data_IF_375400009404
#
_entry.id   IF_375400009404
#
_cell.length_a   1.000
_cell.length_b   1.000
_cell.length_c   1.000
_cell.angle_alpha   90.00
_cell.angle_beta   90.00
_cell.angle_gamma   90.00
#
_symmetry.space_group_name_H-M   'P 1'
#
loop_
_entity.id
_entity.type
_entity.pdbx_description
1 polymer ?
#
# COMPACT_ATOMS: atom_id res chain seq x y z
N UNK A 1 -9.15 -19.45 21.50
CA UNK A 1 -9.19 -20.23 19.93
C UNK A 1 -9.09 -19.28 18.62
N UNK A 2 -8.54 -20.04 17.70
CA UNK A 2 -8.23 -19.17 16.41
C UNK A 2 -9.07 -20.04 15.44
N UNK A 3 -9.98 -18.62 14.75
CA UNK A 3 -10.93 -19.26 13.74
C UNK A 3 -10.79 -17.95 12.34
N UNK A 4 -11.18 -18.38 10.97
CA UNK A 4 -11.27 -17.37 10.17
C UNK A 4 -12.68 -16.54 10.67
N UNK A 5 -13.38 -15.70 10.34
CA UNK A 5 -14.06 -14.70 10.34
C UNK A 5 -15.62 -15.58 9.83
N UNK A 6 -16.55 -14.99 9.85
CA UNK A 6 -18.10 -15.50 9.08
C UNK A 6 -18.94 -14.58 8.96
N UNK A 7 -19.55 -15.21 8.31
CA UNK A 7 -20.61 -14.01 7.97
C UNK A 7 -21.35 -12.75 9.12
N UNK A 8 -21.16 -13.82 10.00
CA UNK A 8 -22.19 -13.23 11.55
C UNK A 8 -20.84 -12.46 12.27
N UNK A 9 -20.17 -12.18 12.10
CA UNK A 9 -18.70 -11.76 12.37
C UNK A 9 -18.44 -10.44 11.79
N UNK A 10 -19.11 -10.29 10.93
CA UNK A 10 -18.69 -9.22 10.03
C UNK A 10 -19.28 -7.85 10.57
N UNK A 11 -20.53 -7.27 10.87
CA UNK A 11 -20.76 -5.99 11.85
C UNK A 11 -20.15 -5.91 12.73
N UNK A 12 -19.94 -6.84 13.89
CA UNK A 12 -18.67 -6.62 14.95
C UNK A 12 -17.10 -6.26 14.57
N UNK A 13 -17.04 -7.07 13.40
CA UNK A 13 -15.71 -6.66 13.01
C UNK A 13 -15.15 -4.95 12.82
N UNK A 14 -16.31 -4.37 11.83
CA UNK A 14 -16.52 -3.64 11.32
C UNK A 14 -16.56 -2.19 12.01
N UNK A 15 -16.97 -2.18 13.36
CA UNK A 15 -17.60 -1.76 14.76
C UNK A 15 -15.89 -1.59 15.65
N UNK A 16 -15.75 -3.08 15.91
CA UNK A 16 -13.95 -3.12 16.44
C UNK A 16 -13.13 -2.01 15.52
N UNK A 17 -12.97 -2.10 14.14
CA UNK A 17 -11.96 -0.97 13.36
C UNK A 17 -12.34 0.07 13.56
N UNK A 18 -13.67 0.40 13.41
CA UNK A 18 -13.85 1.88 13.66
C UNK A 18 -13.85 2.86 15.21
N UNK A 19 -13.65 1.78 16.27
CA UNK A 19 -13.28 2.41 17.59
C UNK A 19 -11.61 2.06 17.55
N UNK A 20 -10.90 0.86 16.70
CA UNK A 20 -9.90 0.95 17.06
C UNK A 20 -9.03 1.86 16.53
N UNK A 21 -9.14 2.09 14.83
CA UNK A 21 -8.67 2.85 14.06
C UNK A 21 -9.03 3.87 13.42
N UNK A 22 -10.56 3.98 14.07
CA UNK A 22 -10.78 5.08 13.63
C UNK A 22 -11.42 4.88 12.00
N UNK A 23 -11.38 3.80 11.51
CA UNK A 23 -11.68 3.35 9.97
C UNK A 23 -13.44 3.61 9.61
N UNK A 24 -13.84 4.18 8.39
CA UNK A 24 -15.18 4.15 8.50
C UNK A 24 -15.92 2.87 8.45
N UNK A 25 -17.03 2.71 8.77
CA UNK A 25 -17.68 1.36 8.62
C UNK A 25 -18.07 0.97 7.20
N UNK A 26 -18.14 1.43 6.49
CA UNK A 26 -18.49 1.13 4.93
C UNK A 26 -16.85 0.79 4.69
N UNK A 27 -15.81 1.36 5.16
CA UNK A 27 -14.86 1.21 4.30
C UNK A 27 -14.02 -0.33 4.56
N UNK A 28 -14.53 -0.42 6.44
CA UNK A 28 -13.82 -1.51 6.82
C UNK A 28 -14.76 -3.04 6.44
N UNK A 29 -15.85 -2.66 6.41
CA UNK A 29 -16.82 -3.38 5.24
C UNK A 29 -16.29 -4.33 3.86
N UNK A 30 -15.80 -3.26 3.22
CA UNK A 30 -14.88 -3.25 1.89
C UNK A 30 -13.88 -3.98 2.02
N UNK A 31 -13.05 -3.36 2.90
CA UNK A 31 -11.87 -4.32 3.43
C UNK A 31 -12.13 -5.92 3.63
N UNK A 32 -13.05 -6.12 4.24
CA UNK A 32 -13.43 -7.24 5.20
C UNK A 32 -14.06 -8.43 4.43
N UNK A 33 -14.58 -7.71 2.99
CA UNK A 33 -15.47 -8.49 1.94
C UNK A 33 -14.64 -8.67 0.53
N UNK A 34 -14.16 -7.56 0.43
CA UNK A 34 -13.35 -7.62 -0.80
C UNK A 34 -12.30 -7.95 -0.97
N UNK A 35 -11.50 -7.06 -0.06
CA UNK A 35 -9.88 -7.06 0.15
C UNK A 35 -9.59 -8.62 0.35
N UNK A 36 -9.98 -9.00 1.44
CA UNK A 36 -9.16 -9.93 2.20
C UNK A 36 -10.34 -11.02 1.80
N UNK A 37 -11.51 -10.89 2.03
CA UNK A 37 -12.41 -12.38 1.98
C UNK A 37 -13.00 -12.33 3.44
N UNK A 38 -13.49 -12.94 4.16
CA UNK A 38 -13.60 -12.80 5.60
C UNK A 38 -12.91 -14.53 5.84
N UNK A 39 -12.68 -15.32 5.34
CA UNK A 39 -11.91 -16.93 5.41
C UNK A 39 -10.28 -16.49 5.31
N UNK A 40 -9.99 -14.80 4.94
CA UNK A 40 -8.80 -14.53 5.57
C UNK A 40 -8.59 -13.45 6.42
N UNK A 41 -9.63 -13.24 7.42
CA UNK A 41 -9.97 -12.62 8.16
C UNK A 41 -10.11 -13.49 9.50
N UNK A 42 -8.97 -13.49 10.52
CA UNK A 42 -8.46 -14.37 11.62
C UNK A 42 -9.08 -13.56 12.82
N UNK A 43 -9.73 -14.42 13.87
CA UNK A 43 -9.91 -13.87 15.13
C UNK A 43 -9.33 -14.85 16.40
N UNK A 44 -8.85 -14.21 17.34
CA UNK A 44 -8.90 -14.67 18.58
C UNK A 44 -10.01 -14.85 19.31
N UNK A 45 -10.73 -15.65 19.84
CA UNK A 45 -11.89 -15.71 20.87
C UNK A 45 -11.64 -16.94 21.64
N UNK A 46 -12.35 -16.31 22.91
CA UNK A 46 -12.43 -17.16 23.79
C UNK A 46 -14.01 -16.48 24.23
N UNK A 47 -14.58 -17.50 25.03
CA UNK A 47 -16.26 -17.45 25.53
C UNK A 47 -17.05 -16.58 24.75
N UNK A 48 -16.87 -16.62 23.35
CA UNK A 48 -17.68 -15.83 22.53
C UNK A 48 -17.23 -14.69 22.02
N UNK A 49 -16.11 -13.97 23.10
CA UNK A 49 -15.74 -12.79 22.97
C UNK A 49 -14.47 -12.88 22.27
N UNK A 50 -14.31 -12.00 21.23
CA UNK A 50 -13.47 -11.25 20.18
C UNK A 50 -12.34 -10.70 21.02
N UNK A 51 -11.07 -12.01 21.22
CA UNK A 51 -9.57 -11.17 21.56
C UNK A 51 -8.71 -10.18 21.30
N UNK A 52 -8.96 -10.54 19.31
CA UNK A 52 -8.02 -9.77 18.57
C UNK A 52 -8.37 -10.26 17.33
N UNK A 53 -8.01 -9.37 16.59
CA UNK A 53 -8.52 -9.39 14.62
C UNK A 53 -6.92 -9.50 14.08
N UNK A 54 -7.25 -10.00 12.53
CA UNK A 54 -5.94 -10.08 11.65
C UNK A 54 -6.52 -10.37 10.47
N UNK A 55 -6.87 -9.38 9.52
CA UNK A 55 -6.41 -9.37 8.04
C UNK A 55 -5.54 -9.81 7.42
N UNK A 56 -5.65 -10.84 6.32
CA UNK A 56 -4.75 -11.48 5.57
C UNK A 56 -4.87 -10.44 3.85
N UNK A 57 -4.56 -9.99 3.29
CA UNK A 57 -5.33 -9.53 2.22
C UNK A 57 -4.39 -10.09 1.01
N UNK A 58 -4.96 -10.76 0.02
CA UNK A 58 -3.74 -11.31 -0.68
C UNK A 58 -3.20 -10.33 -1.99
N UNK A 59 -1.78 -10.40 -1.83
CA UNK A 59 -0.72 -9.68 -2.85
C UNK A 59 0.10 -10.30 -3.22
N UNK A 60 1.02 -9.64 -4.48
CA UNK A 60 2.15 -10.67 -4.96
C UNK A 60 3.14 -9.17 -5.06
N UNK A 61 4.45 -9.68 -5.10
CA UNK A 61 5.89 -9.29 -5.98
C UNK A 61 6.42 -9.97 -7.02
N UNK A 62 6.05 -9.50 -8.23
CA UNK A 62 6.68 -9.98 -9.30
C UNK A 62 6.04 -11.58 -9.63
N UNK A 63 5.09 -11.60 -9.29
CA UNK A 63 3.68 -12.51 -9.13
C UNK A 63 4.17 -13.64 -8.30
N UNK A 64 4.97 -13.39 -7.66
CA UNK A 64 5.15 -14.55 -5.93
C UNK A 64 3.81 -13.99 -5.29
N UNK A 65 2.99 -14.84 -4.99
CA UNK A 65 1.87 -14.72 -3.92
C UNK A 65 2.49 -14.63 -2.10
N UNK A 66 1.58 -13.47 -1.79
CA UNK A 66 2.07 -12.88 -0.60
C UNK A 66 0.72 -12.82 0.14
N UNK A 67 1.18 -12.18 1.55
CA UNK A 67 -0.52 -11.48 2.44
C UNK A 67 0.12 -10.17 2.27
N UNK A 68 -0.67 -9.14 2.50
CA UNK A 68 -0.18 -7.96 3.90
C UNK A 68 -1.33 -8.20 4.62
N UNK A 69 -0.65 -8.25 5.96
CA UNK A 69 -1.55 -8.42 7.25
C UNK A 69 -1.79 -6.93 7.11
N UNK A 70 -3.21 -6.40 7.76
CA UNK A 70 -3.79 -5.53 7.56
C UNK A 70 -4.97 -5.43 9.08
N UNK A 71 -5.03 -4.22 9.47
CA UNK A 71 -6.03 -4.52 10.79
C UNK A 71 -5.74 -5.06 12.01
N UNK A 72 -4.57 -5.26 12.31
CA UNK A 72 -4.25 -5.57 13.63
C UNK A 72 -4.82 -5.00 14.67
N UNK A 73 -5.86 -5.72 15.31
CA UNK A 73 -6.10 -5.24 16.76
C UNK A 73 -6.21 -6.28 17.66
N UNK A 74 -5.77 -5.76 18.87
CA UNK A 74 -5.58 -6.49 20.14
C UNK A 74 -6.59 -5.40 21.24
N UNK A 75 -7.40 -6.71 21.70
CA UNK A 75 -8.45 -6.07 22.78
C UNK A 75 -8.00 -6.76 23.77
N UNK A 76 -7.48 -7.90 23.85
CA UNK A 76 -7.07 -8.41 25.06
C UNK A 76 -5.52 -8.36 24.82
N UNK A 77 -4.38 -8.67 26.14
CA UNK A 77 -3.12 -8.14 25.87
C UNK A 77 -2.27 -9.39 25.65
N UNK A 78 -1.76 -9.77 24.58
CA UNK A 78 -1.18 -11.09 24.39
C UNK A 78 -1.82 -12.08 23.44
N UNK A 79 -3.15 -11.68 23.21
CA UNK A 79 -3.62 -12.39 22.34
C UNK A 79 -3.22 -12.38 20.63
N UNK A 80 -2.77 -11.35 20.09
CA UNK A 80 -2.20 -11.24 18.74
C UNK A 80 -1.20 -11.78 18.34
N UNK A 81 0.04 -11.99 19.45
CA UNK A 81 0.71 -12.81 19.29
C UNK A 81 0.58 -14.46 18.26
N UNK A 82 -0.16 -14.65 19.34
CA UNK A 82 -0.57 -16.45 18.74
C UNK A 82 -1.75 -16.21 17.54
N UNK A 83 -2.41 -15.16 17.37
CA UNK A 83 -3.21 -14.70 16.19
C UNK A 83 -2.23 -14.69 14.88
N UNK A 84 -1.10 -13.96 14.78
CA UNK A 84 -0.55 -13.75 14.08
C UNK A 84 0.38 -15.13 13.41
N UNK A 85 0.77 -15.61 14.14
CA UNK A 85 1.28 -17.02 13.86
C UNK A 85 0.51 -18.15 13.47
N UNK A 86 -0.51 -18.31 13.91
CA UNK A 86 -2.08 -18.74 13.20
C UNK A 86 -2.40 -18.60 11.86
N UNK A 87 -2.29 -17.16 12.02
CA UNK A 87 -2.75 -16.59 10.34
C UNK A 87 -1.85 -17.04 9.27
N UNK A 88 -0.37 -16.51 9.75
CA UNK A 88 0.76 -16.78 9.33
C UNK A 88 1.10 -18.49 8.23
N UNK A 89 0.64 -19.44 9.15
CA UNK A 89 0.64 -20.80 9.09
C UNK A 89 -0.79 -21.39 8.36
N UNK A 90 -1.62 -20.51 8.41
CA UNK A 90 -3.00 -20.64 7.40
C UNK A 90 -2.36 -20.02 6.40
N UNK A 91 -1.97 -19.14 5.72
CA UNK A 91 -1.75 -18.53 4.59
C UNK A 91 -0.05 -18.98 4.06
N UNK A 92 0.44 -19.88 4.80
CA UNK A 92 1.48 -20.57 4.32
C UNK A 92 0.93 -22.39 3.38
N UNK A 93 -0.12 -22.81 4.30
CA UNK A 93 -1.05 -23.72 3.50
C UNK A 93 -1.70 -23.44 2.31
N UNK A 94 -1.94 -22.04 2.15
CA UNK A 94 -2.58 -21.65 0.94
C UNK A 94 -1.61 -20.93 0.07
N UNK A 95 -0.03 -21.20 0.19
CA UNK A 95 0.83 -21.36 -0.70
C UNK A 95 1.37 -20.21 -0.81
N UNK A 96 0.95 -19.34 0.56
CA UNK A 96 2.24 -17.55 0.30
C UNK A 96 2.85 -17.78 0.91
N UNK A 97 4.34 -17.04 -0.15
CA UNK A 97 5.25 -17.15 0.58
C UNK A 97 6.03 -16.30 1.39
N UNK A 98 4.99 -14.89 1.43
CA UNK A 98 5.98 -13.90 2.62
C UNK A 98 5.09 -13.03 2.84
N UNK A 99 4.72 -12.55 3.97
CA UNK A 99 4.14 -11.40 4.51
C UNK A 99 4.55 -10.25 4.54
N UNK A 100 3.60 -8.92 4.43
CA UNK A 100 4.22 -7.54 4.26
C UNK A 100 2.87 -6.81 5.43
N UNK A 101 3.73 -6.16 5.79
CA UNK A 101 3.25 -4.91 7.05
C UNK A 101 3.56 -3.87 6.84
N UNK A 102 2.71 -2.39 7.20
CA UNK A 102 2.93 -1.11 7.23
C UNK A 102 3.88 -0.82 8.13
N UNK A 103 4.86 0.31 8.37
CA UNK A 103 5.71 0.47 9.33
C UNK A 103 5.34 1.53 9.84
N UNK A 104 5.19 1.85 11.10
CA UNK A 104 5.12 3.54 11.35
C UNK A 104 3.71 3.01 12.35
N UNK A 105 2.93 2.10 12.57
CA UNK A 105 1.25 2.22 12.83
C UNK A 105 1.69 2.10 14.40
N UNK A 106 2.58 1.88 15.09
CA UNK A 106 2.73 1.74 16.57
C UNK A 106 2.86 0.42 16.94
N UNK A 107 3.20 -0.69 15.49
CA UNK A 107 3.37 -2.17 16.28
C UNK A 107 4.79 -2.83 15.38
N UNK A 108 5.84 -1.98 15.29
CA UNK A 108 7.04 -2.00 14.52
C UNK A 108 7.37 -3.32 15.59
N UNK A 109 7.55 -2.97 16.96
CA UNK A 109 8.33 -3.72 17.31
C UNK A 109 7.09 -5.18 17.72
N UNK A 110 6.40 -5.67 17.76
CA UNK A 110 5.17 -6.51 17.94
C UNK A 110 5.85 -7.88 16.31
N UNK A 111 5.93 -6.55 15.39
CA UNK A 111 6.07 -7.53 13.69
C UNK A 111 7.59 -7.69 13.71
N UNK A 112 8.46 -7.04 14.38
CA UNK A 112 9.76 -7.91 14.46
C UNK A 112 10.27 -8.89 15.45
N UNK A 113 9.40 -8.76 16.46
CA UNK A 113 9.48 -10.46 17.17
C UNK A 113 8.36 -11.43 16.69
N UNK A 114 7.57 -10.96 15.26
CA UNK A 114 6.74 -11.98 14.62
C UNK A 114 8.35 -12.33 13.54
N UNK A 115 9.41 -12.15 13.34
CA UNK A 115 10.35 -11.82 12.08
C UNK A 115 10.26 -11.24 10.86
N UNK A 116 9.42 -10.37 10.87
CA UNK A 116 9.26 -8.98 10.10
C UNK A 116 10.52 -8.45 10.06
N UNK A 117 11.43 -7.54 9.01
CA UNK A 117 12.55 -7.15 8.80
C UNK A 117 11.95 -5.68 8.37
N UNK A 118 12.73 -4.52 8.09
CA UNK A 118 12.80 -2.99 7.54
C UNK A 118 12.93 -3.69 5.77
N UNK A 119 12.11 -3.72 5.11
CA UNK A 119 12.50 -3.95 4.10
C UNK A 119 11.91 -2.99 2.72
N UNK A 120 10.63 -2.31 2.80
CA UNK A 120 10.31 -1.44 2.21
C UNK A 120 10.70 0.34 2.63
N UNK A 121 11.37 0.66 1.50
CA UNK A 121 12.00 2.02 2.06
C UNK A 121 11.56 2.74 0.84
N UNK A 122 11.15 3.99 1.12
CA UNK A 122 10.92 5.04 0.43
C UNK A 122 11.84 6.42 0.29
N UNK A 123 12.09 7.23 -0.52
CA UNK A 123 13.00 8.58 -0.32
C UNK A 123 11.94 9.67 -0.78
N UNK A 124 11.70 10.46 0.59
CA UNK A 124 10.96 11.51 0.07
C UNK A 124 12.13 12.59 -0.54
N UNK A 125 11.65 13.29 -1.45
CA UNK A 125 12.36 14.23 -1.91
C UNK A 125 11.40 15.76 -1.67
N UNK A 126 11.88 16.94 -1.73
CA UNK A 126 10.91 18.52 -2.10
C UNK A 126 11.76 18.72 -2.97
N UNK A 127 11.40 19.91 -4.15
CA UNK A 127 12.08 20.71 -4.70
C UNK A 127 11.07 21.49 -5.57
N UNK A 128 11.28 22.64 -5.85
CA UNK A 128 10.56 23.66 -7.12
C UNK A 128 10.89 23.03 -8.15
N UNK A 129 9.68 23.46 -9.30
CA UNK A 129 9.17 22.86 -10.34
C UNK A 129 8.77 24.02 -10.86
N UNK A 130 9.45 23.99 -12.52
CA UNK A 130 8.84 25.61 -13.23
C UNK A 130 8.37 24.96 -13.98
N UNK A 131 7.27 25.90 -14.82
CA UNK A 131 6.17 25.77 -15.39
C UNK A 131 7.23 25.95 -17.01
N UNK A 132 6.16 24.61 -17.79
CA UNK A 132 6.68 24.17 -19.41
C UNK A 132 5.34 24.09 -20.04
N UNK A 133 5.31 25.32 -20.73
CA UNK A 133 4.19 25.51 -21.48
C UNK A 133 4.11 24.21 -22.76
N UNK A 134 5.21 23.64 -23.26
CA UNK A 134 5.57 22.77 -23.96
C UNK A 134 5.38 21.16 -23.26
N UNK A 135 4.86 20.60 -21.94
CA UNK A 135 5.02 20.04 -21.41
C UNK A 135 3.69 19.30 -21.21
N UNK A 136 3.36 18.47 -22.71
CA UNK A 136 2.03 17.72 -23.07
C UNK A 136 1.99 16.24 -22.12
N UNK A 137 0.83 16.21 -21.52
CA UNK A 137 0.63 14.82 -20.90
C UNK A 137 -1.11 14.53 -20.87
N UNK A 138 -1.04 13.51 -20.81
CA UNK A 138 -2.57 12.87 -20.64
C UNK A 138 -2.71 12.88 -19.30
N UNK A 139 -4.07 13.80 -18.52
CA UNK A 139 -4.47 14.04 -17.38
C UNK A 139 -5.46 12.81 -17.07
N UNK A 140 -6.24 12.70 -15.95
CA UNK A 140 -6.69 11.77 -15.09
C UNK A 140 -7.30 10.59 -16.54
N UNK A 141 -6.81 9.97 -17.28
CA UNK A 141 -7.78 9.15 -18.03
C UNK A 141 -6.95 7.57 -17.66
N UNK A 142 -6.26 7.34 -17.00
CA UNK A 142 -5.82 6.20 -16.21
C UNK A 142 -6.54 5.63 -15.48
N UNK A 143 -7.54 4.31 -15.62
CA UNK A 143 -7.86 3.45 -15.20
C UNK A 143 -7.43 2.57 -14.14
N UNK A 144 -8.18 1.84 -13.44
CA UNK A 144 -7.51 0.95 -12.56
C UNK A 144 -6.80 0.11 -13.31
N UNK A 145 -7.26 -0.51 -14.27
CA UNK A 145 -6.73 -1.96 -15.31
C UNK A 145 -5.26 -0.84 -16.00
N UNK A 146 -5.80 0.09 -15.99
CA UNK A 146 -4.30 0.65 -16.82
C UNK A 146 -3.20 1.50 -15.86
N UNK A 147 -3.62 1.75 -14.72
CA UNK A 147 -2.94 1.79 -13.63
C UNK A 147 -1.71 0.47 -13.21
N UNK A 148 -2.95 -0.51 -13.23
CA UNK A 148 -1.73 -1.94 -12.75
C UNK A 148 -0.64 -2.51 -13.80
N UNK A 149 -1.03 -1.82 -15.09
CA UNK A 149 0.03 -1.79 -16.16
C UNK A 149 1.07 -1.71 -16.52
N UNK A 150 0.53 -0.17 -15.75
CA UNK A 150 1.79 1.20 -15.38
C UNK A 150 2.96 0.47 -14.53
N UNK A 151 1.90 0.56 -13.17
CA UNK A 151 3.31 -0.57 -12.10
C UNK A 151 3.50 -1.21 -12.55
N UNK A 152 3.25 -2.54 -13.34
CA UNK A 152 4.17 -3.38 -13.85
C UNK A 152 4.91 -3.34 -14.43
N UNK A 153 4.76 -2.22 -15.81
CA UNK A 153 5.77 -1.88 -16.61
C UNK A 153 7.12 -1.02 -15.91
N UNK A 154 6.73 0.08 -14.91
CA UNK A 154 7.94 0.89 -14.35
C UNK A 154 8.31 0.32 -13.11
N UNK A 155 7.64 -0.35 -12.02
CA UNK A 155 7.80 -0.95 -11.03
C UNK A 155 7.61 -2.43 -10.55
N UNK A 156 7.84 -3.33 -11.35
CA UNK A 156 7.14 -4.50 -11.32
C UNK A 156 7.64 -5.18 -9.74
N UNK A 157 8.72 -4.59 -8.95
CA UNK A 157 8.97 -5.09 -7.64
C UNK A 157 7.67 -4.42 -6.54
N UNK A 158 7.08 -3.81 -7.01
CA UNK A 158 5.82 -2.86 -6.23
C UNK A 158 4.96 -4.18 -5.77
N UNK A 159 4.35 -4.32 -4.74
CA UNK A 159 3.67 -4.44 -3.77
C UNK A 159 2.31 -4.21 -4.42
N UNK A 160 1.49 -5.40 -5.15
CA UNK A 160 0.62 -5.44 -6.19
C UNK A 160 -0.86 -6.09 -5.18
N UNK A 161 -1.65 -5.61 -4.76
CA UNK A 161 -3.02 -5.91 -4.63
C UNK A 161 -3.80 -6.45 -5.36
N UNK A 162 -4.48 -7.75 -5.23
CA UNK A 162 -5.16 -8.19 -5.83
C UNK A 162 -6.29 -7.67 -6.00
N UNK A 163 -7.49 -7.92 -7.64
CA UNK A 163 -8.50 -7.42 -8.00
C UNK A 163 -9.53 -8.41 -6.61
N UNK A 164 -10.95 -7.78 -6.31
CA UNK A 164 -11.15 -6.25 -6.71
C UNK A 164 -10.40 -5.40 -5.87
N UNK A 165 -9.72 -5.81 -4.85
CA UNK A 165 -9.60 -4.61 -3.56
C UNK A 165 -8.81 -3.81 -4.89
N UNK A 166 -7.66 -4.36 -5.90
CA UNK A 166 -7.34 -2.94 -6.55
C UNK A 166 -8.05 -1.54 -6.82
N UNK A 167 -9.08 -1.95 -7.62
CA UNK A 167 -10.20 -1.14 -7.71
C UNK A 167 -10.81 -0.70 -7.55
N UNK A 168 -11.53 -1.25 -5.84
CA UNK A 168 -11.96 0.01 -4.66
C UNK A 168 -10.92 1.10 -4.31
N UNK A 169 -9.27 0.44 -4.01
CA UNK A 169 -8.26 1.29 -3.98
C UNK A 169 -7.53 2.65 -4.93
N UNK A 170 -8.17 2.48 -6.34
CA UNK A 170 -7.85 3.37 -7.47
C UNK A 170 -9.19 4.47 -7.06
N UNK A 171 -10.71 3.71 -7.11
CA UNK A 171 -11.81 4.50 -7.23
C UNK A 171 -11.72 5.75 -5.61
N UNK A 172 -11.00 5.11 -4.46
CA UNK A 172 -11.31 5.69 -3.19
C UNK A 172 -10.09 7.04 -3.62
N UNK A 173 -9.07 6.27 -4.20
CA UNK A 173 -7.91 7.60 -4.66
C UNK A 173 -8.23 8.97 -4.87
N UNK A 174 -9.13 7.95 -6.42
CA UNK A 174 -9.62 9.60 -7.51
C UNK A 174 -10.72 11.01 -6.44
N UNK A 175 -11.35 9.64 -5.47
CA UNK A 175 -12.57 10.13 -4.47
C UNK A 175 -11.96 10.51 -3.33
N UNK A 176 -10.65 10.80 -3.33
CA UNK A 176 -9.56 11.81 -2.38
C UNK A 176 -9.06 12.94 -2.85
N UNK A 177 -9.38 13.31 -4.54
CA UNK A 177 -9.01 14.04 -5.18
C UNK A 177 -7.59 14.04 -6.03
N UNK A 178 -7.08 12.38 -6.09
CA UNK A 178 -5.69 12.32 -6.75
C UNK A 178 -5.72 12.58 -8.51
N UNK A 179 -4.96 13.19 -8.98
CA UNK A 179 -5.12 13.28 -9.95
C UNK A 179 -3.55 12.43 -10.98
N UNK A 180 -3.76 11.74 -11.96
CA UNK A 180 -3.21 10.83 -12.52
C UNK A 180 -2.77 11.85 -14.29
N UNK A 181 -1.26 11.80 -14.43
CA UNK A 181 -0.82 12.14 -15.22
C UNK A 181 0.44 11.22 -16.08
N UNK A 182 -0.10 11.09 -17.28
CA UNK A 182 0.63 9.95 -17.71
C UNK A 182 1.11 10.39 -19.54
N UNK A 183 2.27 10.13 -20.03
CA UNK A 183 3.04 9.90 -21.19
C UNK A 183 3.34 8.51 -21.68
N UNK A 184 4.13 8.83 -22.75
CA UNK A 184 4.90 7.45 -23.59
C UNK A 184 5.73 7.27 -22.25
N UNK A 185 6.68 8.16 -21.68
CA UNK A 185 8.00 7.43 -21.11
C UNK A 185 7.55 7.42 -19.25
N UNK A 186 6.68 7.81 -18.75
CA UNK A 186 6.34 7.32 -17.49
C UNK A 186 4.39 7.83 -16.91
N UNK A 187 4.54 7.45 -16.03
CA UNK A 187 3.35 8.20 -15.45
C UNK A 187 3.43 8.49 -13.95
N UNK A 188 2.45 9.85 -13.13
CA UNK A 188 2.51 9.96 -11.80
C UNK A 188 0.99 10.46 -11.31
N UNK A 189 0.94 9.80 -10.11
CA UNK A 189 0.00 10.00 -9.32
C UNK A 189 0.16 11.25 -8.33
N UNK A 190 -1.00 12.30 -8.01
CA UNK A 190 -0.19 13.72 -7.15
C UNK A 190 -1.47 14.07 -6.86
N UNK A 191 -1.37 14.39 -5.62
CA UNK A 191 -2.48 15.57 -4.56
C UNK A 191 -1.78 17.22 -4.69
N UNK A 192 -3.32 17.66 -4.89
CA UNK A 192 -2.84 19.07 -4.67
C UNK A 192 -2.90 19.72 -2.86
N UNK A 193 -2.10 19.83 -2.70
CA UNK A 193 -2.09 20.04 -1.03
C UNK A 193 -1.69 21.90 -0.89
N UNK A 194 -2.57 22.69 -1.00
CA UNK A 194 -2.02 23.83 -0.39
C UNK A 194 -1.35 24.31 -2.08
N UNK A 195 -0.21 24.70 -1.51
CA UNK A 195 1.07 25.62 -2.52
C UNK A 195 2.18 24.31 -2.85
N UNK A 196 1.55 22.66 -2.82
CA UNK A 196 2.55 21.56 -2.76
C UNK A 196 1.83 21.04 -3.87
N UNK A 197 2.42 19.95 -4.48
CA UNK A 197 2.15 18.95 -5.14
C UNK A 197 2.68 17.48 -5.14
N UNK A 198 1.67 17.40 -4.23
CA UNK A 198 2.19 15.47 -3.25
C UNK A 198 2.28 14.67 -4.52
N UNK A 199 3.45 14.16 -4.70
CA UNK A 199 3.62 13.01 -6.00
C UNK A 199 3.70 11.69 -5.15
N UNK A 200 2.71 11.25 -4.97
CA UNK A 200 2.61 9.85 -4.28
C UNK A 200 3.19 8.39 -4.53
N UNK A 201 3.11 8.50 -6.15
CA UNK A 201 3.78 7.91 -7.39
C UNK A 201 4.68 8.50 -8.67
N UNK A 202 5.64 8.94 -8.71
CA UNK A 202 6.04 8.85 -9.90
C UNK A 202 7.20 8.01 -10.05
N UNK A 203 7.07 7.51 -11.64
CA UNK A 203 7.70 6.44 -12.68
C UNK A 203 8.19 7.09 -13.67
N UNK A 204 8.83 6.88 -14.10
CA UNK A 204 9.26 7.54 -15.77
C UNK A 204 11.17 6.38 -16.27
N UNK A 205 11.25 7.12 -17.33
CA UNK A 205 11.76 5.98 -18.10
C UNK A 205 13.61 6.59 -18.02
N UNK A 206 13.67 8.24 -17.50
CA UNK A 206 14.76 8.79 -17.12
C UNK A 206 14.43 9.59 -15.92
N UNK A 207 15.58 10.67 -15.52
CA UNK A 207 15.03 12.26 -14.84
C UNK A 207 14.57 13.26 -15.60
N UNK A 208 14.44 12.89 -16.86
CA UNK A 208 14.27 13.90 -17.51
C UNK A 208 12.56 13.98 -18.19
N UNK A 209 12.10 12.36 -18.25
CA UNK A 209 10.93 12.26 -18.31
C UNK A 209 10.10 12.14 -17.44
N UNK A 210 10.64 12.09 -15.91
CA UNK A 210 10.39 12.40 -14.64
C UNK A 210 9.82 14.07 -14.25
N UNK A 211 11.01 14.56 -15.06
CA UNK A 211 10.56 16.31 -14.24
C UNK A 211 9.86 16.67 -15.56
N UNK A 212 9.42 16.11 -16.70
CA UNK A 212 8.56 16.73 -17.41
C UNK A 212 7.24 16.05 -17.38
N UNK A 213 7.02 14.81 -16.08
CA UNK A 213 5.97 14.97 -15.94
C UNK A 213 5.28 15.52 -14.93
N UNK A 214 6.35 16.17 -14.25
CA UNK A 214 5.92 17.59 -13.05
C UNK A 214 5.86 18.41 -13.41
N UNK A 215 6.60 18.69 -14.55
CA UNK A 215 6.27 20.26 -15.35
C UNK A 215 4.90 20.12 -15.83
N UNK A 216 4.22 18.98 -16.72
CA UNK A 216 2.57 19.38 -17.04
C UNK A 216 2.25 19.58 -15.62
N UNK A 217 2.21 18.64 -14.87
CA UNK A 217 1.10 18.81 -13.38
C UNK A 217 1.16 20.16 -13.51
N UNK A 218 2.73 21.28 -12.72
CA UNK A 218 2.89 22.66 -12.69
C UNK A 218 2.22 23.34 -13.84
N UNK A 219 2.20 23.02 -14.93
CA UNK A 219 1.31 24.18 -15.58
C UNK A 219 -0.44 24.12 -15.23
N UNK A 220 -0.34 22.56 -15.11
CA UNK A 220 -2.04 22.73 -15.14
C UNK A 220 -2.80 23.34 -13.88
N UNK A 221 -1.67 22.85 -13.04
CA UNK A 221 -2.25 23.59 -11.55
C UNK A 221 -1.60 24.78 -11.04
N UNK A 222 -0.32 25.71 -11.61
CA UNK A 222 0.10 26.88 -11.22
C UNK A 222 0.86 26.57 -10.09
N UNK A 223 1.10 25.80 -9.33
CA UNK A 223 1.57 25.37 -8.21
C UNK A 223 3.27 24.97 -8.34
N UNK A 224 4.09 25.46 -8.10
CA UNK A 224 5.84 25.22 -8.40
C UNK A 224 6.68 24.83 -7.47
N UNK A 225 5.68 24.05 -5.91
CA UNK A 225 6.48 23.42 -5.31
C UNK A 225 5.97 21.74 -5.48
N UNK A 226 6.53 20.65 -5.02
CA UNK A 226 6.51 19.53 -4.91
C UNK A 226 7.24 19.18 -4.12
N UNK A 227 6.39 17.55 -3.31
CA UNK A 227 6.71 16.69 -2.53
C UNK A 227 6.75 15.68 -3.58
N UNK A 228 7.89 14.84 -3.67
CA UNK A 228 8.36 13.64 -4.46
C UNK A 228 8.76 12.21 -3.72
N UNK A 229 7.42 11.17 -3.73
CA UNK A 229 8.20 9.81 -2.94
C UNK A 229 8.69 8.82 -3.99
N UNK A 230 9.30 8.48 -4.04
CA UNK A 230 10.02 7.05 -4.98
C UNK A 230 10.62 6.22 -3.95
N UNK A 231 10.62 4.85 -5.20
CA UNK A 231 11.48 4.07 -4.07
C UNK A 231 13.36 4.33 -3.94
N UNK A 232 13.71 3.63 -2.63
CA UNK A 232 15.15 3.58 -2.55
C UNK A 232 15.90 3.99 -3.72
N UNK A 233 15.75 2.58 -4.27
CA UNK A 233 16.31 2.34 -4.79
C UNK A 233 16.10 2.62 -6.59
N UNK A 234 15.42 3.60 -6.65
CA UNK A 234 15.03 4.19 -7.67
C UNK A 234 15.93 5.01 -8.68
N UNK A 235 16.16 4.30 -9.84
CA UNK A 235 16.80 4.68 -11.26
C UNK A 235 16.74 6.65 -11.40
N UNK A 236 15.58 7.05 -11.38
CA UNK A 236 15.30 8.62 -11.01
C UNK A 236 16.04 9.38 -9.92
N UNK A 237 16.81 9.91 -10.00
CA UNK A 237 17.44 10.72 -8.89
C UNK A 237 16.63 12.17 -8.66
N UNK A 238 16.81 13.06 -8.90
CA UNK A 238 15.89 14.27 -8.74
C UNK A 238 16.55 15.14 -7.47
N UNK A 239 17.24 14.37 -7.06
CA UNK A 239 18.37 15.19 -6.25
C UNK A 239 18.13 14.16 -4.56
N UNK A 240 18.79 14.41 -3.79
CA UNK A 240 19.02 13.82 -2.21
C UNK A 240 17.23 14.11 -1.61
N UNK A 241 16.70 13.05 -0.59
CA UNK A 241 16.15 13.08 -0.05
C UNK A 241 15.72 12.50 1.34
N UNK A 242 15.05 12.40 1.79
CA UNK A 242 14.92 11.72 3.44
C UNK A 242 14.78 10.11 3.13
N UNK A 243 15.09 9.31 3.53
CA UNK A 243 14.50 7.95 3.50
C UNK A 243 13.95 7.43 4.66
N UNK A 244 13.09 6.41 4.26
CA UNK A 244 12.02 6.27 5.53
C UNK A 244 11.47 4.96 5.03
N UNK A 245 11.42 3.95 5.85
CA UNK A 245 10.39 2.49 6.11
C UNK A 245 9.76 2.88 6.12
N UNK A 246 8.91 2.36 4.85
CA UNK A 246 7.20 2.22 5.12
C UNK A 246 6.52 1.24 5.05
N UNK A 247 7.43 -0.33 5.01
CA UNK A 247 7.00 -1.13 5.46
C UNK A 247 7.42 -2.54 5.79
N UNK A 248 7.56 -3.38 6.00
CA UNK A 248 8.36 -4.39 6.91
C UNK A 248 7.54 -5.66 5.65
N UNK A 249 9.14 -6.66 5.57
CA UNK A 249 8.57 -7.80 5.31
C UNK A 249 9.39 -9.31 6.02
N UNK A 250 8.38 -10.34 5.86
CA UNK A 250 8.80 -11.67 6.16
C UNK A 250 8.72 -13.09 5.11
N UNK A 251 9.99 -13.00 4.30
CA UNK A 251 10.00 -14.48 3.53
C UNK A 251 9.89 -15.27 3.60
N UNK A 252 9.08 -16.49 3.88
CA UNK A 252 8.95 -17.66 4.64
C UNK A 252 9.21 -18.52 3.88
N UNK A 253 9.03 -19.08 2.41
CA UNK A 253 9.22 -19.54 1.43
C UNK A 253 9.46 -19.54 0.41
N UNK A 254 9.88 -18.05 0.41
CA UNK A 254 10.51 -17.87 -0.65
C UNK A 254 11.92 -16.50 -0.49
N UNK A 255 12.74 -16.35 -1.68
CA UNK A 255 13.45 -16.04 -1.55
C UNK A 255 13.33 -14.07 -1.80
N UNK A 256 13.73 -12.86 -1.22
CA UNK A 256 13.52 -11.92 -1.47
C UNK A 256 13.65 -11.67 -2.87
N UNK A 257 13.44 -9.99 -3.55
CA UNK A 257 13.76 -9.61 -4.90
C UNK A 257 14.82 -9.48 -4.61
N UNK A 258 15.75 -9.70 -5.61
CA UNK A 258 16.92 -8.52 -5.68
C UNK A 258 17.19 -7.41 -5.77
N UNK A 259 15.96 -6.82 -6.03
CA UNK A 259 16.00 -5.10 -6.46
C UNK A 259 15.55 -4.58 -5.89
N UNK A 260 15.13 -5.67 -4.49
CA UNK A 260 14.48 -4.83 -2.95
C UNK A 260 13.03 -4.89 -3.67
N UNK A 261 12.26 -4.26 -2.99
CA UNK A 261 10.31 -3.83 -3.11
C UNK A 261 10.20 -2.36 -2.97
N UNK A 262 8.76 -2.35 -3.19
CA UNK A 262 8.08 -0.77 -3.63
C UNK A 262 6.94 -1.43 -2.67
N UNK A 263 6.41 -0.41 -1.35
CA UNK A 263 5.39 -0.74 -1.03
C UNK A 263 4.53 0.68 -1.00
N UNK A 264 4.14 1.39 -1.85
CA UNK A 264 3.06 2.32 -1.84
C UNK A 264 1.43 2.23 -2.29
N UNK A 265 0.93 2.91 -2.27
CA UNK A 265 -1.13 2.93 -2.30
C UNK A 265 -1.42 1.37 -2.06
N UNK A 266 -1.14 1.11 -0.87
CA UNK A 266 -1.77 0.09 0.03
C UNK A 266 -2.98 0.70 0.72
N UNK A 267 -3.82 -0.43 1.19
CA UNK A 267 -4.92 -0.03 2.22
C UNK A 267 -4.83 0.95 3.69
N UNK A 268 -4.16 1.62 3.56
CA UNK A 268 -3.94 2.69 4.17
C UNK A 268 -4.57 3.91 4.18
#
# INVERSE_FOLDING_TARGET
MYRSAGKEDCARLCQIWNQQMELPVHQAEQILTQAAGLENVYLAQQDGEILAVLAAIPVSIQQMPGVYFYGAVELQQGALQGLAEYAKQQQLMYGKGFGVVAAGNGLDAFWQQQGFEPYFTLRRLRRSIHRNLWAQAQFDSITAARFAQLREKYCPQAVAVQQPAWVAQVMQMYSKGATTVETEHGYAVYFEKGETLEFVELFACSDYDAQFLMEAACERTGVEQAEITLPENSEICLGEGVREVCGMANFWAVQPPADGGYMRLMLD
#
